data_IF_897254509888
#
_entry.id   IF_897254509888
#
_cell.length_a   1.000
_cell.length_b   1.000
_cell.length_c   1.000
_cell.angle_alpha   90.00
_cell.angle_beta   90.00
_cell.angle_gamma   90.00
#
_symmetry.space_group_name_H-M   'P 1'
#
loop_
_entity.id
_entity.type
_entity.pdbx_description
1 polymer ?
#
# COMPACT_ATOMS: atom_id res chain seq x y z
N UNK A 1 -15.77 -5.54 -5.21
CA UNK A 1 -15.93 -4.42 -4.10
C UNK A 1 -15.55 -5.44 -2.42
N UNK A 2 -16.43 -6.84 -2.35
CA UNK A 2 -15.95 -7.66 -1.73
C UNK A 2 -14.57 -8.09 -0.77
N UNK A 3 -14.12 -8.36 -2.18
CA UNK A 3 -13.28 -9.25 -2.43
C UNK A 3 -11.88 -8.49 -2.07
N UNK A 4 -11.91 -7.20 -2.21
CA UNK A 4 -11.16 -5.86 -2.09
C UNK A 4 -10.87 -5.63 -0.50
N UNK A 5 -12.22 -5.98 -0.21
CA UNK A 5 -12.28 -5.21 1.21
C UNK A 5 -11.61 -6.57 2.29
N UNK A 6 -11.82 -7.60 1.85
CA UNK A 6 -10.88 -9.31 2.32
C UNK A 6 -9.67 -8.98 2.07
N UNK A 7 -8.76 -8.63 0.52
CA UNK A 7 -7.61 -8.10 0.49
C UNK A 7 -7.17 -7.32 1.62
N UNK A 8 -7.48 -5.82 1.80
CA UNK A 8 -7.00 -4.58 2.53
C UNK A 8 -6.96 -4.92 4.20
N UNK A 9 -8.28 -6.28 4.29
CA UNK A 9 -8.28 -6.49 5.37
C UNK A 9 -6.60 -7.41 6.36
N UNK A 10 -6.94 -8.46 5.63
CA UNK A 10 -5.93 -9.48 5.31
C UNK A 10 -4.38 -8.67 5.23
N UNK A 11 -3.82 -8.15 4.38
CA UNK A 11 -3.05 -7.37 4.06
C UNK A 11 -2.75 -6.16 5.19
N UNK A 12 -3.37 -5.63 6.07
CA UNK A 12 -3.69 -4.71 7.10
C UNK A 12 -3.33 -5.31 8.42
N UNK A 13 -3.71 -6.78 8.50
CA UNK A 13 -3.49 -7.37 9.59
C UNK A 13 -1.60 -8.04 9.39
N UNK A 14 -1.73 -8.57 8.12
CA UNK A 14 0.34 -9.08 8.43
C UNK A 14 0.89 -7.81 8.51
N UNK A 15 0.66 -6.34 7.65
CA UNK A 15 1.58 -5.32 8.17
C UNK A 15 1.58 -5.07 9.48
N UNK A 16 0.32 -4.60 9.79
CA UNK A 16 0.19 -3.69 11.31
C UNK A 16 -0.07 -4.48 12.50
N UNK A 17 -0.48 -5.80 12.46
CA UNK A 17 -0.74 -6.81 13.71
C UNK A 17 -2.53 -6.32 14.47
N UNK A 18 -2.19 -6.92 15.68
CA UNK A 18 -3.64 -7.15 16.15
C UNK A 18 -3.42 -6.27 17.55
N UNK A 19 -4.74 -5.60 17.42
CA UNK A 19 -6.09 -5.46 16.92
C UNK A 19 -5.98 -4.62 15.71
N UNK A 20 -7.43 -5.15 14.91
CA UNK A 20 -7.08 -4.47 13.96
C UNK A 20 -7.71 -2.86 13.90
N UNK A 21 -6.52 -2.35 13.74
CA UNK A 21 -7.50 -0.92 13.91
C UNK A 21 -6.67 0.01 12.47
N UNK A 22 -7.17 -0.04 11.70
CA UNK A 22 -7.11 0.73 10.52
C UNK A 22 -7.67 1.63 9.77
N UNK A 23 -7.32 2.49 8.85
CA UNK A 23 -9.07 2.98 8.51
C UNK A 23 -8.19 2.50 6.78
N UNK A 24 -9.66 2.23 6.07
CA UNK A 24 -9.35 1.98 4.15
C UNK A 24 -10.03 3.08 3.63
N UNK A 25 -9.42 3.26 2.57
CA UNK A 25 -10.36 4.71 1.62
C UNK A 25 -10.25 3.89 0.33
N UNK A 26 -10.86 4.27 -0.40
CA UNK A 26 -11.21 4.10 -2.13
C UNK A 26 -10.73 5.37 -2.50
N UNK A 27 -9.79 5.57 -3.46
CA UNK A 27 -9.33 7.02 -3.99
C UNK A 27 -9.36 7.08 -5.55
N UNK A 28 -9.24 7.89 -6.17
CA UNK A 28 -10.32 7.88 -7.45
C UNK A 28 -9.28 9.41 -7.89
N UNK A 29 -7.93 9.11 -7.57
CA UNK A 29 -7.23 10.57 -8.24
C UNK A 29 -7.29 11.05 -10.01
N UNK A 30 -7.14 11.97 -9.92
CA UNK A 30 -7.10 12.21 -11.71
C UNK A 30 -5.63 11.66 -12.01
N UNK A 31 -5.99 10.96 -13.45
CA UNK A 31 -4.72 10.27 -13.84
C UNK A 31 -2.86 11.81 -14.11
N UNK A 32 -3.00 12.64 -13.74
CA UNK A 32 -2.34 13.91 -14.01
C UNK A 32 -1.71 14.13 -12.13
N UNK A 33 -2.77 13.80 -11.12
CA UNK A 33 -2.41 13.80 -10.14
C UNK A 33 -1.92 12.47 -9.46
N UNK A 34 -2.00 11.76 -9.64
CA UNK A 34 -1.89 10.33 -8.96
C UNK A 34 -0.93 10.59 -8.34
N UNK A 35 0.84 10.75 -9.04
CA UNK A 35 2.22 11.00 -8.42
C UNK A 35 2.03 11.73 -6.95
N UNK A 36 1.60 13.08 -7.32
CA UNK A 36 1.22 13.84 -6.26
C UNK A 36 0.57 13.43 -4.84
N UNK A 37 -0.59 13.01 -5.65
CA UNK A 37 -1.14 11.66 -4.02
C UNK A 37 -0.52 10.85 -3.57
N UNK A 38 0.26 9.93 -4.02
CA UNK A 38 1.10 8.88 -4.25
C UNK A 38 2.58 9.54 -2.81
N UNK A 39 2.78 10.69 -3.31
CA UNK A 39 3.89 11.13 -2.51
C UNK A 39 3.51 11.83 -1.13
N UNK A 40 2.09 12.50 -1.52
CA UNK A 40 1.68 13.06 0.30
C UNK A 40 1.32 11.65 0.96
N UNK A 41 0.47 10.73 0.60
CA UNK A 41 0.64 9.37 1.37
C UNK A 41 1.67 8.79 2.19
N UNK A 42 2.94 8.52 1.00
CA UNK A 42 4.19 8.21 1.40
C UNK A 42 4.55 9.51 2.95
N UNK A 43 4.00 10.21 2.73
CA UNK A 43 4.94 11.28 3.45
C UNK A 43 3.87 11.19 5.22
N UNK A 44 2.51 10.97 5.04
CA UNK A 44 1.30 10.95 5.83
C UNK A 44 1.72 9.73 6.72
N UNK A 45 2.02 8.60 5.75
CA UNK A 45 2.23 7.20 6.45
C UNK A 45 3.57 6.75 6.84
N UNK A 46 4.69 7.50 6.29
CA UNK A 46 5.83 6.92 7.12
C UNK A 46 5.74 6.86 8.78
N UNK A 47 5.24 5.68 8.77
CA UNK A 47 5.54 5.57 10.71
C UNK A 47 7.40 4.62 11.09
N UNK A 48 7.29 4.23 11.67
CA UNK A 48 8.52 3.15 11.89
C UNK A 48 8.32 1.86 11.68
N UNK A 49 7.02 1.23 11.58
CA UNK A 49 6.89 0.00 10.79
C UNK A 49 7.07 0.01 9.40
N UNK A 50 6.88 1.36 8.60
CA UNK A 50 6.85 1.29 7.32
C UNK A 50 8.36 1.10 6.56
N UNK A 51 9.05 1.01 7.18
CA UNK A 51 10.46 1.32 6.42
C UNK A 51 10.74 -0.36 6.04
N UNK A 52 10.15 -1.16 6.89
CA UNK A 52 10.41 -2.64 6.45
C UNK A 52 9.80 -2.68 5.19
N UNK A 53 8.85 -2.18 4.78
CA UNK A 53 7.72 -2.25 3.44
C UNK A 53 8.32 -1.45 1.94
N UNK A 54 9.42 -0.24 2.39
CA UNK A 54 10.22 1.08 1.99
C UNK A 54 11.18 -0.45 1.16
N UNK A 55 11.24 -0.14 0.28
CA UNK A 55 12.60 -0.83 -0.79
C UNK A 55 13.24 0.05 -0.84
N UNK A 56 14.16 0.04 -0.08
CA UNK A 56 15.65 0.57 -0.18
C UNK A 56 16.37 -0.06 -1.67
N UNK A 57 16.43 0.36 -2.38
CA UNK A 57 17.27 -0.37 -4.23
C UNK A 57 18.57 -1.12 -3.95
N UNK A 58 18.63 -1.88 -2.71
CA UNK A 58 19.63 -3.03 -2.79
C UNK A 58 19.05 -4.16 -1.99
N UNK A 59 19.56 -5.17 -2.75
CA UNK A 59 18.99 -6.57 -2.63
C UNK A 59 18.33 -7.64 -1.87
N UNK A 60 17.45 -7.42 -2.61
CA UNK A 60 16.00 -8.18 -1.96
C UNK A 60 15.23 -9.34 -3.10
N UNK A 61 15.87 -10.75 -2.84
CA UNK A 61 15.19 -11.63 -3.51
C UNK A 61 14.30 -11.38 -5.35
N UNK A 62 14.77 -12.09 -6.00
CA UNK A 62 14.72 -11.64 -7.48
C UNK A 62 13.68 -13.09 -7.29
N UNK A 63 12.20 -13.24 -7.60
CA UNK A 63 11.49 -14.68 -7.56
C UNK A 63 9.71 -14.20 -7.57
N UNK A 64 9.24 -13.13 -6.89
CA UNK A 64 8.27 -13.25 -6.82
C UNK A 64 7.33 -11.29 -6.68
N UNK A 65 8.12 -10.90 -6.51
CA UNK A 65 7.87 -9.57 -6.85
C UNK A 65 7.16 -8.93 -8.55
N UNK A 66 6.30 -9.47 -8.64
CA UNK A 66 5.62 -8.26 -9.76
C UNK A 66 5.38 -7.22 -9.23
N UNK A 67 6.43 -6.38 -10.08
CA UNK A 67 6.20 -4.88 -9.94
C UNK A 67 5.08 -4.35 -8.98
N UNK A 68 5.35 -4.60 -7.77
CA UNK A 68 4.64 -4.35 -6.85
C UNK A 68 5.00 -2.58 -6.27
N UNK A 69 4.57 -2.04 -6.44
CA UNK A 69 4.54 -0.60 -5.93
C UNK A 69 4.38 -0.29 -4.56
N UNK A 70 5.89 -0.83 -3.66
CA UNK A 70 5.96 -1.03 -2.64
C UNK A 70 5.41 0.65 -1.48
N UNK A 71 4.78 0.50 -1.49
CA UNK A 71 4.24 1.79 -0.39
C UNK A 71 4.44 1.49 1.15
N UNK A 72 5.07 2.62 2.08
CA UNK A 72 4.14 2.48 3.14
C UNK A 72 3.34 2.03 3.44
N UNK A 73 2.18 2.20 2.80
CA UNK A 73 0.75 1.78 3.17
C UNK A 73 0.51 0.67 2.34
N UNK A 74 -0.50 0.08 3.06
CA UNK A 74 -1.15 -0.96 2.39
C UNK A 74 -2.04 -0.57 0.87
N UNK A 75 -1.76 -1.05 -0.10
CA UNK A 75 -2.05 0.27 -1.44
C UNK A 75 -2.36 -1.25 -2.24
N UNK A 76 -3.53 -1.11 -3.29
CA UNK A 76 -3.92 -1.81 -4.68
C UNK A 76 -4.58 -0.82 -5.31
N UNK A 77 -4.38 -0.78 -6.92
CA UNK A 77 -4.98 -0.47 -7.81
C UNK A 77 -6.26 -0.73 -7.92
N UNK A 78 -7.46 -0.96 -7.90
CA UNK A 78 -8.56 -1.33 -9.23
C UNK A 78 -8.95 -0.89 -9.91
N UNK A 79 -9.00 -1.62 -10.61
CA UNK A 79 -9.82 -1.30 -12.33
C UNK A 79 -10.65 -1.30 -12.24
N UNK A 80 -11.99 -0.30 -12.62
CA UNK A 80 -13.57 -0.55 -12.75
C UNK A 80 -13.62 -0.47 -14.27
N UNK A 81 -14.17 -1.70 -15.02
CA UNK A 81 -14.20 -1.74 -16.13
C UNK A 81 -16.04 -1.44 -16.37
#
# INVERSE_FOLDING_TARGET
MHFCAVRVFSESILRYGLPPSFLSVVLSPSLKSEKKVRSILEGLCSSSNSAYWKTEDEGGVVGFASDADSHPYVSFTINLI
#
